data_IF_827718208908
#
_entry.id   IF_827718208908
#
_cell.length_a   1.000
_cell.length_b   1.000
_cell.length_c   1.000
_cell.angle_alpha   90.00
_cell.angle_beta   90.00
_cell.angle_gamma   90.00
#
_symmetry.space_group_name_H-M   'P 1'
#
loop_
_entity.id
_entity.type
_entity.pdbx_description
1 polymer ?
#
# COMPACT_ATOMS: atom_id res chain seq x y z
N UNK A 1 18.51 -10.78 0.26
CA UNK A 1 19.42 -9.37 0.74
C UNK A 1 21.02 -9.79 0.79
N UNK A 2 21.84 -9.06 0.16
CA UNK A 2 22.97 -8.79 0.49
C UNK A 2 23.55 -8.79 2.00
N UNK A 3 24.59 -9.29 2.23
CA UNK A 3 24.92 -8.87 3.81
C UNK A 3 25.09 -7.34 4.41
N UNK A 4 25.16 -6.36 3.09
CA UNK A 4 25.29 -5.06 3.04
C UNK A 4 23.80 -4.29 2.44
N UNK A 5 22.95 -4.21 3.31
CA UNK A 5 21.63 -3.42 3.39
C UNK A 5 21.46 -2.24 2.34
N UNK A 6 22.69 -1.06 2.85
CA UNK A 6 22.76 0.13 2.17
C UNK A 6 23.48 -0.15 0.87
N UNK A 7 24.04 -0.61 0.31
CA UNK A 7 24.87 -1.06 -0.72
C UNK A 7 23.67 -1.71 -1.73
N UNK A 8 22.66 -2.56 -1.28
CA UNK A 8 21.44 -3.16 -1.96
C UNK A 8 20.88 -2.17 -2.36
N UNK A 9 20.35 -1.51 -0.99
CA UNK A 9 19.21 -0.24 -1.33
C UNK A 9 19.49 0.63 -2.18
N UNK A 10 20.92 1.29 -2.32
CA UNK A 10 21.84 2.14 -3.53
C UNK A 10 21.77 1.78 -4.89
N UNK A 11 21.66 0.44 -4.79
CA UNK A 11 21.67 -0.43 -6.35
C UNK A 11 20.58 -0.05 -7.03
N UNK A 12 19.27 -0.77 -6.08
CA UNK A 12 18.16 -1.30 -6.53
C UNK A 12 17.16 0.11 -6.41
N UNK A 13 17.46 1.26 -5.98
CA UNK A 13 17.02 2.59 -5.91
C UNK A 13 17.81 3.25 -7.46
N UNK A 14 18.73 3.23 -7.86
CA UNK A 14 19.66 3.48 -8.78
C UNK A 14 18.97 2.90 -10.06
N UNK A 15 18.69 2.18 -9.89
CA UNK A 15 17.62 0.77 -11.07
C UNK A 15 16.28 1.26 -11.25
N UNK A 16 15.77 2.11 -10.19
CA UNK A 16 14.17 3.01 -10.84
C UNK A 16 13.09 1.59 -10.52
N UNK A 17 11.97 2.20 -10.89
CA UNK A 17 10.53 1.56 -11.16
C UNK A 17 10.22 1.11 -13.11
N UNK A 18 10.35 -0.04 -13.48
CA UNK A 18 10.16 -0.45 -14.70
C UNK A 18 8.46 0.00 -15.11
N UNK A 19 7.79 0.56 -14.17
CA UNK A 19 6.40 1.52 -14.84
C UNK A 19 6.54 2.43 -13.54
N UNK A 20 6.82 3.33 -13.98
CA UNK A 20 6.35 4.70 -13.20
C UNK A 20 5.42 6.23 -13.69
N UNK A 21 4.17 5.28 -13.13
CA UNK A 21 3.18 6.34 -13.38
C UNK A 21 3.00 7.51 -11.62
N UNK A 22 4.35 7.69 -11.28
CA UNK A 22 4.49 8.53 -9.60
C UNK A 22 4.17 10.01 -9.80
N UNK A 23 4.44 10.50 -11.16
CA UNK A 23 4.19 11.81 -11.58
C UNK A 23 2.02 12.06 -11.88
N UNK A 24 1.47 11.15 -11.52
CA UNK A 24 -0.07 11.34 -11.88
C UNK A 24 -0.62 10.76 -11.24
N UNK A 25 -0.11 9.61 -9.88
CA UNK A 25 -0.12 9.25 -8.72
C UNK A 25 -0.36 10.83 -8.04
N UNK A 26 1.11 11.60 -7.77
CA UNK A 26 0.82 12.55 -6.88
C UNK A 26 0.19 13.66 -7.33
N UNK A 27 -0.57 13.64 -8.40
CA UNK A 27 -2.16 14.58 -8.70
C UNK A 27 -3.05 14.31 -8.20
N UNK A 28 -3.41 12.99 -7.53
CA UNK A 28 -4.05 12.39 -6.89
C UNK A 28 -4.10 12.38 -5.76
N UNK A 29 -3.08 12.79 -4.58
CA UNK A 29 -2.66 12.77 -3.52
C UNK A 29 -3.98 13.24 -2.32
N UNK A 30 -4.96 14.10 -2.64
CA UNK A 30 -5.46 14.97 -1.36
C UNK A 30 -6.35 14.00 -1.06
N UNK A 31 -6.95 12.94 -0.86
CA UNK A 31 -6.77 12.33 0.30
C UNK A 31 -7.01 10.77 -0.02
N UNK A 32 -6.31 10.23 0.82
CA UNK A 32 -5.49 8.96 0.82
C UNK A 32 -5.91 7.75 1.40
N UNK A 33 -5.79 6.70 1.19
CA UNK A 33 -6.47 5.44 1.63
C UNK A 33 -5.25 4.53 1.20
N UNK A 34 -4.42 4.52 2.41
CA UNK A 34 -2.94 3.56 2.12
C UNK A 34 -3.22 2.17 2.87
N UNK A 35 -2.97 0.93 2.17
CA UNK A 35 -3.16 -0.24 2.20
C UNK A 35 -1.96 -0.53 2.55
N UNK A 36 -1.56 -1.39 3.88
CA UNK A 36 -0.30 -1.90 3.82
C UNK A 36 -0.02 -3.28 3.39
N UNK A 37 1.37 -3.36 3.61
CA UNK A 37 1.24 -4.91 3.11
C UNK A 37 2.44 -5.68 4.39
N UNK A 38 3.54 -5.55 4.44
CA UNK A 38 4.20 -6.52 5.53
C UNK A 38 5.32 -5.65 6.69
N UNK A 39 5.15 -6.40 7.62
CA UNK A 39 6.28 -6.13 8.58
C UNK A 39 7.49 -5.36 7.91
N UNK A 40 8.70 -5.09 8.47
CA UNK A 40 9.56 -3.81 7.61
C UNK A 40 9.25 -3.18 6.55
N UNK A 41 8.51 -3.48 6.09
CA UNK A 41 7.85 -2.63 4.64
C UNK A 41 7.65 -1.63 5.35
N UNK A 42 6.51 -1.52 6.33
CA UNK A 42 6.11 -0.59 6.88
C UNK A 42 6.74 1.11 7.17
N UNK A 43 8.37 0.62 7.82
CA UNK A 43 8.85 1.35 7.76
C UNK A 43 9.40 2.23 7.29
N UNK A 44 9.45 1.86 6.00
CA UNK A 44 9.45 2.60 4.43
C UNK A 44 8.17 3.59 4.13
N UNK A 45 6.83 2.77 4.23
CA UNK A 45 5.59 2.90 3.99
C UNK A 45 5.15 3.91 5.48
N UNK A 46 5.63 4.48 6.18
CA UNK A 46 5.77 5.88 7.17
C UNK A 46 6.50 6.74 6.92
N UNK A 47 7.34 6.55 5.96
CA UNK A 47 8.31 8.03 5.78
C UNK A 47 6.78 8.40 4.31
N UNK A 48 6.67 7.57 3.11
CA UNK A 48 5.74 8.26 2.34
C UNK A 48 4.00 8.72 3.15
N UNK A 49 3.82 8.00 3.84
CA UNK A 49 2.22 8.40 4.25
C UNK A 49 2.70 10.44 5.15
N UNK A 50 4.06 10.07 6.17
CA UNK A 50 4.59 11.18 6.33
C UNK A 50 4.95 12.60 5.27
N UNK A 51 5.17 12.00 4.12
CA UNK A 51 5.86 13.16 3.13
C UNK A 51 3.99 13.36 2.52
N UNK A 52 2.75 12.31 1.98
CA UNK A 52 1.93 12.66 1.83
C UNK A 52 1.54 13.82 2.67
N UNK A 53 1.18 13.91 4.37
CA UNK A 53 0.87 14.58 5.14
C UNK A 53 1.47 16.11 5.06
N UNK A 54 2.77 16.10 4.93
CA UNK A 54 3.44 17.06 5.18
C UNK A 54 3.15 18.06 4.14
N UNK A 55 2.82 17.09 2.86
CA UNK A 55 2.48 17.94 1.37
C UNK A 55 0.48 18.21 1.24
N UNK A 56 -0.28 18.03 2.75
CA UNK A 56 -1.10 18.42 2.81
C UNK A 56 -2.30 17.42 2.34
N UNK A 57 -1.86 16.31 2.30
CA UNK A 57 -2.54 15.24 2.51
C UNK A 57 -3.29 14.69 3.13
N UNK A 58 -4.82 14.36 3.39
CA UNK A 58 -5.58 13.09 4.17
C UNK A 58 -5.47 12.32 4.58
N UNK A 59 -4.21 11.31 5.28
CA UNK A 59 -4.35 10.34 4.96
C UNK A 59 -4.90 9.11 5.86
N UNK A 60 -5.53 8.39 5.41
CA UNK A 60 -6.02 6.83 6.31
C UNK A 60 -5.02 5.44 6.13
N UNK A 61 -4.30 5.25 7.12
CA UNK A 61 -3.45 4.30 6.82
C UNK A 61 -4.20 2.92 7.07
N UNK A 62 -4.61 2.11 6.51
CA UNK A 62 -5.24 0.62 7.25
C UNK A 62 -4.14 -0.60 7.27
N UNK A 63 -4.14 -1.08 8.28
CA UNK A 63 -2.87 -2.48 8.62
C UNK A 63 -4.10 -3.16 8.58
N UNK A 64 -3.10 -4.66 9.17
CA UNK A 64 -4.06 -6.25 9.00
C UNK A 64 -5.24 -6.39 10.43
N UNK A 65 -6.13 -6.41 10.32
CA UNK A 65 -7.13 -6.63 11.58
C UNK A 65 -6.37 -7.91 12.79
N UNK A 66 -5.77 -8.70 12.14
CA UNK A 66 -5.04 -9.95 12.97
C UNK A 66 -4.01 -10.02 12.48
N UNK A 67 -2.93 -10.89 13.37
CA UNK A 67 -2.01 -11.22 12.51
C UNK A 67 -1.83 -12.52 10.87
N UNK A 68 -1.40 -12.30 9.90
CA UNK A 68 -1.14 -13.17 9.33
C UNK A 68 0.04 -13.03 8.24
N UNK A 69 0.59 -14.17 8.50
CA UNK A 69 1.69 -14.46 7.64
C UNK A 69 2.83 -13.19 8.73
N UNK A 70 3.24 -12.58 7.49
CA UNK A 70 4.65 -11.18 7.81
C UNK A 70 3.69 -10.12 7.87
N UNK A 71 2.28 -9.74 7.54
CA UNK A 71 1.62 -8.60 7.35
C UNK A 71 1.93 -7.91 8.44
N UNK A 72 1.97 -6.32 8.19
CA UNK A 72 2.08 -5.37 9.64
C UNK A 72 0.56 -5.21 10.10
N UNK A 73 0.82 -5.36 11.58
CA UNK A 73 -0.61 -4.97 12.51
C UNK A 73 -0.71 -3.13 13.04
N UNK A 74 -1.64 -3.25 13.62
CA UNK A 74 -1.91 -2.31 14.54
C UNK A 74 -1.07 -2.14 15.16
N UNK A 75 -0.02 -3.06 16.05
CA UNK A 75 0.87 -3.15 17.44
C UNK A 75 1.86 -2.23 16.64
N UNK A 76 2.09 -3.03 15.22
CA UNK A 76 3.58 -2.84 14.13
C UNK A 76 3.00 -1.25 13.89
N UNK A 77 2.31 -0.33 13.68
CA UNK A 77 1.94 0.86 12.91
C UNK A 77 2.26 1.52 14.77
N UNK A 78 1.49 1.37 15.48
CA UNK A 78 1.65 2.08 16.57
C UNK A 78 3.09 2.61 16.79
N UNK A 79 3.82 1.02 17.05
CA UNK A 79 5.23 1.16 17.52
C UNK A 79 5.96 1.91 16.50
N UNK A 80 5.73 2.38 15.17
CA UNK A 80 6.29 3.41 14.46
C UNK A 80 5.45 4.53 14.63
N UNK A 81 4.74 4.84 15.81
CA UNK A 81 4.11 6.52 15.63
C UNK A 81 2.85 6.72 14.54
N UNK A 82 2.38 5.75 13.70
CA UNK A 82 1.73 5.92 12.71
C UNK A 82 -0.06 6.80 13.34
N UNK A 83 0.06 6.31 14.41
CA UNK A 83 -0.64 6.91 15.01
C UNK A 83 -0.89 8.25 15.46
N UNK A 84 -0.18 9.18 15.22
CA UNK A 84 0.46 10.50 15.55
C UNK A 84 0.70 11.16 14.39
N UNK A 85 0.90 10.18 13.09
CA UNK A 85 1.83 10.98 11.99
C UNK A 85 0.10 11.05 10.88
N UNK A 86 -0.36 9.96 10.73
CA UNK A 86 -1.32 9.68 9.95
C UNK A 86 -3.02 10.80 10.63
N UNK A 87 -3.82 11.20 9.89
CA UNK A 87 -5.69 11.50 10.37
C UNK A 87 -5.74 10.02 10.86
N UNK A 88 -5.90 9.06 9.88
CA UNK A 88 -6.52 7.85 10.63
C UNK A 88 -5.96 6.72 10.40
N UNK A 89 -5.53 6.28 11.35
CA UNK A 89 -4.97 4.67 11.75
C UNK A 89 -6.07 3.87 12.20
N UNK A 90 -6.08 2.85 11.43
CA UNK A 90 -7.62 1.87 10.95
C UNK A 90 -6.46 0.41 10.53
N UNK A 91 -7.94 -0.94 10.83
CA UNK A 91 -7.11 -2.14 10.35
C UNK A 91 -8.20 -2.35 8.95
N UNK A 92 -7.83 -3.48 7.82
CA UNK A 92 -8.69 -3.80 6.76
C UNK A 92 -10.00 -4.38 7.60
N UNK A 93 -9.69 -5.26 8.70
CA UNK A 93 -10.45 -5.98 9.10
C UNK A 93 -10.98 -5.80 10.69
N UNK A 94 -12.04 -6.30 11.11
CA UNK A 94 -12.27 -6.45 12.77
C UNK A 94 -11.85 -7.43 13.55
N UNK A 95 -10.19 -7.39 13.64
CA UNK A 95 -9.73 -8.62 14.32
C UNK A 95 -10.01 -10.00 13.76
N UNK A 96 -10.14 -9.60 12.10
CA UNK A 96 -10.15 -11.29 11.03
C UNK A 96 -8.96 -10.84 10.49
N UNK A 97 -7.90 -12.02 10.25
CA UNK A 97 -6.93 -12.61 9.78
C UNK A 97 -7.27 -12.88 8.14
N UNK A 98 -7.45 -11.63 7.24
CA UNK A 98 -7.62 -11.76 6.20
C UNK A 98 -6.85 -11.36 5.34
N UNK A 99 -6.61 -11.66 3.71
CA UNK A 99 -5.07 -11.03 3.03
C UNK A 99 -5.51 -9.90 2.00
N UNK A 100 -4.96 -9.27 1.79
CA UNK A 100 -5.44 -8.35 0.85
C UNK A 100 -6.83 -7.23 1.55
N UNK A 101 -7.60 -6.84 0.87
CA UNK A 101 -8.98 -5.98 1.18
C UNK A 101 -10.37 -6.85 0.75
N UNK A 102 -11.02 -7.32 1.76
CA UNK A 102 -11.82 -7.68 1.32
C UNK A 102 -13.25 -7.08 1.65
N UNK A 103 -14.29 -6.30 0.97
CA UNK A 103 -15.43 -5.47 1.31
C UNK A 103 -16.37 -5.71 1.99
N UNK A 104 -16.38 -6.81 2.02
CA UNK A 104 -17.57 -7.25 3.13
C UNK A 104 -17.18 -7.15 5.00
N UNK A 105 -15.85 -6.98 5.06
CA UNK A 105 -15.01 -7.37 6.24
C UNK A 105 -14.34 -6.46 6.52
N UNK A 106 -14.58 -5.30 5.98
CA UNK A 106 -14.18 -3.82 6.21
C UNK A 106 -14.83 -3.34 7.71
N UNK A 107 -13.84 -2.71 8.43
CA UNK A 107 -14.39 -1.94 9.31
C UNK A 107 -15.33 -0.41 9.10
N UNK A 108 -16.35 0.19 9.34
CA UNK A 108 -16.83 1.33 9.00
C UNK A 108 -15.99 2.43 8.87
N UNK A 109 -15.12 2.66 9.72
CA UNK A 109 -13.67 4.14 9.51
C UNK A 109 -13.33 3.74 8.21
N UNK A 110 -12.84 2.38 7.48
CA UNK A 110 -11.86 2.25 6.23
C UNK A 110 -13.23 2.22 5.22
N UNK A 111 -14.33 1.97 5.11
CA UNK A 111 -15.57 1.94 4.53
C UNK A 111 -15.60 3.19 4.01
N UNK A 112 -15.58 4.48 5.04
CA UNK A 112 -16.02 6.01 4.76
C UNK A 112 -14.87 6.33 4.52
N UNK A 113 -13.57 5.66 4.49
CA UNK A 113 -12.07 6.48 4.09
C UNK A 113 -12.08 6.21 2.84
N UNK A 114 -12.88 5.19 2.33
CA UNK A 114 -12.89 4.53 0.59
C UNK A 114 -13.80 5.58 -0.18
N UNK A 115 -15.07 5.70 0.24
CA UNK A 115 -15.47 6.17 -0.19
C UNK A 115 -14.99 7.82 -0.39
N UNK A 116 -15.09 8.63 0.32
CA UNK A 116 -14.19 9.86 0.25
C UNK A 116 -12.82 9.94 -0.43
N UNK A 117 -12.21 8.67 -0.85
CA UNK A 117 -10.86 9.03 -1.07
C UNK A 117 -10.90 9.22 -2.55
N UNK A 118 -9.83 9.97 -2.99
CA UNK A 118 -9.12 10.09 -4.25
C UNK A 118 -7.84 9.07 -4.88
N UNK A 119 -7.42 8.70 -4.07
CA UNK A 119 -6.72 7.76 -4.23
C UNK A 119 -6.48 6.73 -2.94
N UNK A 120 -6.74 5.23 -3.68
CA UNK A 120 -5.91 4.28 -2.51
C UNK A 120 -4.55 4.21 -3.67
N UNK A 121 -4.05 4.00 -2.35
CA UNK A 121 -2.23 3.49 -1.87
C UNK A 121 -2.20 2.15 -1.91
N UNK A 122 -2.17 1.26 -2.71
CA UNK A 122 -2.11 -0.60 -2.34
C UNK A 122 -0.86 -1.25 -2.13
N UNK A 123 0.01 -1.71 -1.72
CA UNK A 123 0.70 -2.17 -1.06
C UNK A 123 0.90 -3.51 -1.69
N UNK A 124 1.94 -4.25 -2.24
CA UNK A 124 1.73 -6.02 -2.05
C UNK A 124 1.09 -6.78 -3.33
N UNK A 125 0.97 -7.66 -3.38
CA UNK A 125 0.60 -8.67 -4.40
C UNK A 125 -1.00 -8.79 -4.07
N UNK A 126 -1.17 -9.21 -2.57
CA UNK A 126 -2.70 -9.84 -2.08
C UNK A 126 -3.36 -8.52 -2.28
N UNK A 127 -3.21 -7.55 -1.77
CA UNK A 127 -3.79 -5.85 -2.49
C UNK A 127 -4.00 -5.88 -3.92
N UNK A 128 -3.25 -5.83 -4.82
CA UNK A 128 -2.87 -6.17 -6.10
C UNK A 128 -4.57 -7.02 -6.46
N UNK A 129 -4.46 -8.61 -6.27
CA UNK A 129 -4.97 -9.72 -6.70
C UNK A 129 -6.78 -9.05 -5.59
N UNK A 130 -6.89 -8.45 -4.67
CA UNK A 130 -8.06 -8.30 -4.16
C UNK A 130 -8.73 -7.02 -4.69
N UNK A 131 -8.16 -5.73 -5.48
CA UNK A 131 -8.88 -4.74 -5.77
C UNK A 131 -8.42 -4.99 -7.31
N UNK A 132 -7.78 -5.54 -8.31
CA UNK A 132 -8.05 -5.40 -9.65
C UNK A 132 -9.14 -5.71 -10.21
N UNK A 133 -9.70 -6.69 -9.58
CA UNK A 133 -11.33 -6.93 -10.10
C UNK A 133 -12.85 -6.50 -10.09
N UNK A 134 -12.54 -5.10 -8.84
CA UNK A 134 -13.22 -4.32 -8.49
C UNK A 134 -13.27 -3.31 -9.05
N UNK A 135 -14.97 -2.93 -9.40
CA UNK A 135 -15.30 -2.03 -10.64
C UNK A 135 -15.59 -0.73 -10.03
N UNK A 136 -16.22 -0.33 -8.90
CA UNK A 136 -16.09 0.37 -8.09
C UNK A 136 -15.28 1.16 -6.79
N UNK A 137 -13.81 1.44 -7.26
CA UNK A 137 -13.20 1.58 -6.29
C UNK A 137 -12.82 2.94 -7.02
N UNK A 138 -12.55 4.13 -5.99
CA UNK A 138 -11.40 5.44 -6.68
C UNK A 138 -10.43 4.91 -7.37
N UNK A 139 -9.43 5.79 -7.89
CA UNK A 139 -8.22 5.85 -8.51
C UNK A 139 -7.19 4.91 -8.03
N UNK A 140 -6.90 3.80 -8.47
CA UNK A 140 -5.72 2.64 -7.42
C UNK A 140 -4.11 2.33 -7.73
N UNK A 141 -3.40 3.36 -7.07
CA UNK A 141 -1.83 3.54 -7.17
C UNK A 141 -1.05 1.98 -6.11
N UNK A 142 -0.85 0.92 -7.40
CA UNK A 142 0.14 -0.28 -6.73
C UNK A 142 1.55 -0.27 -7.02
N UNK A 143 1.81 -0.27 -5.74
CA UNK A 143 3.38 0.24 -5.57
C UNK A 143 3.81 -1.43 -4.87
N UNK A 144 4.27 -1.72 -5.73
CA UNK A 144 4.61 -3.34 -5.41
C UNK A 144 6.08 -4.09 -6.85
N UNK A 145 6.52 -5.25 -5.81
CA UNK A 145 6.94 -5.96 -7.48
C UNK A 145 6.34 -6.88 -7.60
N UNK A 146 6.68 -7.44 -9.16
CA UNK A 146 5.67 -8.31 -9.45
C UNK A 146 6.91 -9.61 -9.56
N UNK A 147 6.43 -10.70 -8.47
CA UNK A 147 7.49 -11.66 -8.04
C UNK A 147 7.26 -12.97 -8.56
N UNK A 148 5.67 -13.03 -9.46
CA UNK A 148 4.77 -14.23 -9.40
C UNK A 148 4.85 -14.47 -11.10
N UNK A 149 4.54 -15.80 -12.30
CA UNK A 149 4.26 -15.59 -13.36
C UNK A 149 3.02 -15.12 -13.86
N UNK A 150 1.69 -15.82 -13.00
CA UNK A 150 0.77 -15.52 -12.96
C UNK A 150 0.42 -13.86 -12.85
N UNK A 151 0.26 -13.32 -11.66
CA UNK A 151 0.71 -11.44 -11.85
C UNK A 151 1.15 -10.88 -12.76
N UNK A 152 2.48 -11.41 -13.16
CA UNK A 152 2.70 -10.60 -14.38
C UNK A 152 2.50 -11.06 -16.00
N UNK A 153 1.69 -11.83 -16.21
CA UNK A 153 0.52 -12.26 -16.92
C UNK A 153 -0.26 -11.45 -17.63
N UNK A 154 -1.12 -11.21 -15.95
CA UNK A 154 -2.59 -10.86 -15.40
C UNK A 154 -2.13 -9.20 -15.61
N UNK A 155 -1.03 -8.68 -15.27
CA UNK A 155 -1.28 -7.56 -15.58
C UNK A 155 -0.36 -6.57 -16.65
N UNK A 156 0.23 -8.34 -17.34
CA UNK A 156 1.01 -7.61 -18.69
C UNK A 156 2.72 -6.80 -18.11
N UNK A 157 2.82 -7.18 -17.19
CA UNK A 157 4.99 -6.94 -17.00
C UNK A 157 5.34 -8.29 -16.48
N UNK A 158 6.67 -7.78 -16.60
CA UNK A 158 7.50 -9.31 -16.59
C UNK A 158 7.60 -9.14 -14.80
N UNK A 159 8.26 -10.25 -14.55
CA UNK A 159 8.46 -10.89 -13.09
C UNK A 159 9.72 -10.12 -12.90
N UNK A 160 10.15 -9.71 -11.59
CA UNK A 160 11.20 -9.21 -11.20
C UNK A 160 11.21 -7.23 -11.39
N UNK A 161 10.18 -7.06 -11.87
CA UNK A 161 9.08 -6.03 -11.93
C UNK A 161 9.26 -4.44 -10.56
N UNK A 162 9.78 -3.75 -10.42
CA UNK A 162 9.09 -2.56 -9.39
C UNK A 162 8.14 -2.02 -9.96
N UNK A 163 7.05 -1.55 -9.80
CA UNK A 163 6.17 -1.12 -10.45
C UNK A 163 5.35 0.49 -9.37
N UNK A 164 5.15 1.85 -10.00
CA UNK A 164 4.23 2.68 -9.46
C UNK A 164 3.30 2.70 -10.42
N UNK A 165 2.11 1.65 -10.30
CA UNK A 165 1.18 1.45 -11.53
C UNK A 165 -0.28 1.88 -11.07
N UNK A 166 -0.48 3.07 -11.51
CA UNK A 166 -2.03 3.62 -11.71
C UNK A 166 -2.78 3.09 -12.33
N UNK A 167 -4.21 2.61 -11.84
CA UNK A 167 -4.96 2.15 -12.80
C UNK A 167 -6.42 3.17 -12.03
N UNK A 168 -7.03 3.57 -13.14
CA UNK A 168 -8.77 4.08 -13.06
C UNK A 168 -9.90 3.56 -13.13
#
# INVERSE_FOLDING_TARGET
VTDNFVEFFRREFAAGLTVDDTGAIEALTSRVVYLADNCGEIVFDALLADHLRKNGSHVTFAVRGAPILNDATMEDAVALGLDHRVDLLTTTTDGIAELGLNRELIPPPLADALDHATLVIAKGMANYESLSDERDLPPVAYLMSVKCGPIGADIGIPVGSRVALLRE
#
